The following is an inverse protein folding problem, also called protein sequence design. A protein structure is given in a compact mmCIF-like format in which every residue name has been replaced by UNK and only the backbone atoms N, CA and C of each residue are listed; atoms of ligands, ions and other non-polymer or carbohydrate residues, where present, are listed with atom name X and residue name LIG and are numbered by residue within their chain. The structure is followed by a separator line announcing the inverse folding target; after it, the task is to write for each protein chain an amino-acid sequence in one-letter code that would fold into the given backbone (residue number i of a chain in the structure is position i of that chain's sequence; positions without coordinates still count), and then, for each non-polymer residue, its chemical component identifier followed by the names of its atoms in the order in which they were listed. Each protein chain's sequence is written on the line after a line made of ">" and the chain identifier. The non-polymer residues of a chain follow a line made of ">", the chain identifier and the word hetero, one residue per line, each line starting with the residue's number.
data_IF_372209684520
#
_entry.id   IF_372209684520
#
_cell.length_a   1.000
_cell.length_b   1.000
_cell.length_c   1.000
_cell.angle_alpha   90.00
_cell.angle_beta   90.00
_cell.angle_gamma   90.00
#
_symmetry.space_group_name_H-M   'P 1'
#
loop_
_entity.id
_entity.type
_entity.pdbx_description
1 polymer ?
#
# COMPACT_ATOMS: atom_id res chain seq x y z
N UNK A 1 -9.66 11.39 35.56
CA UNK A 1 -10.87 11.97 34.25
C UNK A 1 -10.49 10.20 33.76
N UNK A 2 -12.38 10.11 33.34
CA UNK A 2 -13.03 9.11 32.57
C UNK A 2 -12.73 9.69 31.14
N UNK A 3 -12.58 9.62 29.71
CA UNK A 3 -13.00 9.88 28.77
C UNK A 3 -14.40 9.43 28.34
N UNK A 4 -15.26 10.54 28.31
CA UNK A 4 -16.66 10.16 27.64
C UNK A 4 -16.74 11.33 26.31
N UNK A 5 -16.80 10.12 25.20
CA UNK A 5 -16.81 10.39 23.77
C UNK A 5 -17.84 11.22 23.91
N UNK A 6 -17.83 12.54 23.12
CA UNK A 6 -19.54 13.32 22.85
C UNK A 6 -19.81 12.86 22.49
N UNK A 7 -19.67 11.63 21.13
CA UNK A 7 -20.74 11.07 20.16
C UNK A 7 -20.67 9.29 20.56
N UNK A 8 -21.43 9.10 19.82
CA UNK A 8 -21.40 7.35 20.46
C UNK A 8 -20.46 6.21 19.39
N UNK A 9 -20.14 5.31 19.75
CA UNK A 9 -18.72 4.53 18.70
C UNK A 9 -19.29 4.47 17.25
N UNK A 10 -20.75 4.03 16.83
CA UNK A 10 -21.10 4.15 15.95
C UNK A 10 -20.97 4.96 15.07
N UNK A 11 -21.49 6.56 15.62
CA UNK A 11 -21.42 7.49 14.81
C UNK A 11 -19.32 8.03 14.62
N UNK A 12 -18.71 7.81 15.73
CA UNK A 12 -17.35 7.86 15.58
C UNK A 12 -16.73 6.96 14.19
N UNK A 13 -17.62 5.54 14.21
CA UNK A 13 -16.90 4.63 12.97
C UNK A 13 -17.79 5.21 11.69
N UNK A 14 -18.78 5.50 11.79
CA UNK A 14 -18.92 6.44 10.26
C UNK A 14 -18.23 7.37 9.82
N UNK A 15 -17.46 8.18 10.34
CA UNK A 15 -16.82 9.23 10.17
C UNK A 15 -15.61 8.73 9.97
N UNK A 16 -14.79 8.09 10.61
CA UNK A 16 -14.09 7.41 9.89
C UNK A 16 -13.90 6.77 8.77
N UNK A 17 -15.37 6.17 8.86
CA UNK A 17 -15.59 5.17 7.03
C UNK A 17 -15.57 6.15 6.46
N UNK A 18 -15.87 7.63 6.33
CA UNK A 18 -16.60 8.41 5.45
C UNK A 18 -14.86 9.06 4.87
N UNK A 19 -13.97 9.53 6.05
CA UNK A 19 -12.44 9.86 5.73
C UNK A 19 -11.78 9.01 5.26
N UNK A 20 -11.93 7.87 5.31
CA UNK A 20 -10.91 6.27 5.09
C UNK A 20 -10.75 6.65 3.50
N UNK A 21 -12.46 6.27 2.89
CA UNK A 21 -13.29 6.07 1.90
C UNK A 21 -12.39 7.48 0.71
N UNK A 22 -12.11 8.54 1.33
CA UNK A 22 -11.70 9.84 0.19
C UNK A 22 -10.44 9.56 -0.98
N UNK A 23 -10.50 9.76 -1.78
CA UNK A 23 -9.58 9.44 -3.16
C UNK A 23 -8.25 9.85 -2.07
N UNK A 24 -7.42 9.61 -2.48
CA UNK A 24 -5.87 9.90 -2.00
C UNK A 24 -5.39 10.10 -3.29
N UNK A 25 -4.28 11.36 -3.53
CA UNK A 25 -4.02 11.88 -4.85
C UNK A 25 -2.59 11.04 -5.08
N UNK A 26 -1.86 10.30 -4.28
CA UNK A 26 -1.06 9.77 -4.44
C UNK A 26 -1.26 8.25 -3.77
N UNK A 27 -0.08 7.52 -3.82
CA UNK A 27 0.07 6.15 -3.03
C UNK A 27 1.48 6.31 -2.48
N UNK A 28 1.79 6.39 -1.42
CA UNK A 28 3.21 6.61 -1.00
C UNK A 28 3.51 4.79 -0.65
N UNK A 29 4.50 4.18 -1.38
CA UNK A 29 5.19 3.30 -1.21
C UNK A 29 6.74 3.13 -0.61
N UNK A 30 6.62 2.42 0.60
CA UNK A 30 7.97 1.78 1.00
C UNK A 30 9.23 1.00 -0.15
N UNK A 31 10.00 1.73 -0.05
CA UNK A 31 11.30 0.75 -0.94
C UNK A 31 11.15 -0.46 0.24
N UNK A 32 11.11 -1.64 -1.20
CA UNK A 32 11.73 -3.13 -0.92
C UNK A 32 12.46 -3.29 -1.04
N UNK A 33 13.42 -4.08 -0.22
CA UNK A 33 14.59 -4.71 -0.49
C UNK A 33 14.80 -6.14 -0.59
N UNK A 34 13.30 -7.28 -0.51
CA UNK A 34 13.51 -8.06 -1.12
C UNK A 34 11.79 -8.56 -1.26
N UNK A 35 11.79 -9.37 -2.32
CA UNK A 35 10.50 -10.13 -2.62
C UNK A 35 9.59 -10.22 -1.40
N UNK A 36 8.30 -9.46 -2.20
CA UNK A 36 7.39 -10.51 -0.75
C UNK A 36 6.65 -11.93 -1.10
N UNK A 37 7.17 -12.24 0.23
CA UNK A 37 6.88 -13.90 0.24
C UNK A 37 5.65 -14.38 -0.61
N UNK A 38 4.33 -13.71 -0.33
CA UNK A 38 3.02 -14.42 -1.25
C UNK A 38 2.67 -13.02 -1.90
N UNK A 39 3.38 -12.92 -3.01
CA UNK A 39 2.82 -12.20 -4.39
C UNK A 39 1.44 -12.41 -4.84
N UNK A 40 0.56 -11.22 -4.50
CA UNK A 40 -0.51 -11.11 -5.45
C UNK A 40 -0.93 -10.20 -6.59
N UNK A 41 -1.63 -11.14 -7.75
CA UNK A 41 -1.92 -10.15 -8.69
C UNK A 41 -2.59 -8.64 -8.32
N UNK A 42 -2.11 -7.73 -8.76
CA UNK A 42 -2.59 -6.25 -8.90
C UNK A 42 -1.78 -5.77 -7.72
N UNK A 43 -0.72 -6.57 -6.83
CA UNK A 43 0.17 -5.56 -6.17
C UNK A 43 1.14 -4.70 -6.66
N UNK A 44 1.29 -3.67 -6.13
CA UNK A 44 2.24 -2.76 -6.41
C UNK A 44 3.56 -2.71 -5.27
N UNK A 45 5.14 -2.52 -5.84
CA UNK A 45 5.71 -2.43 -5.16
C UNK A 45 7.00 -1.98 -5.45
N UNK A 46 7.76 -0.58 -4.43
CA UNK A 46 8.78 0.10 -4.80
C UNK A 46 10.07 -0.94 -4.34
N UNK A 47 10.81 -1.53 -5.59
CA UNK A 47 11.86 -2.41 -5.46
C UNK A 47 13.42 -1.37 -5.93
N UNK A 48 14.18 -1.83 -4.90
CA UNK A 48 15.66 -0.90 -4.72
C UNK A 48 16.70 -0.87 -5.53
N UNK A 49 16.70 -2.05 -6.27
CA UNK A 49 17.78 -2.59 -7.49
C UNK A 49 19.16 -2.73 -7.10
N UNK A 50 19.12 -3.23 -5.81
CA UNK A 50 20.71 -3.72 -5.44
C UNK A 50 20.18 -4.95 -4.58
N UNK A 51 19.20 -5.22 -3.44
CA UNK A 51 19.12 -5.86 -2.88
C UNK A 51 17.67 -6.94 -3.54
N UNK A 52 16.75 -6.53 -4.27
CA UNK A 52 15.93 -6.90 -4.50
C UNK A 52 15.83 -6.46 -6.24
N UNK A 53 15.82 -6.83 -6.95
CA UNK A 53 15.82 -6.34 -8.45
C UNK A 53 14.77 -7.33 -9.41
N UNK A 54 13.57 -7.13 -9.29
CA UNK A 54 12.57 -7.87 -10.54
C UNK A 54 13.29 -7.94 -11.98
N UNK A 55 13.93 -7.42 -12.71
CA UNK A 55 14.72 -7.31 -13.48
C UNK A 55 14.83 -6.11 -14.40
N UNK A 56 15.02 -4.70 -13.76
CA UNK A 56 15.37 -3.58 -14.71
C UNK A 56 15.10 -2.23 -13.43
N UNK A 57 16.06 -3.12 -12.78
CA UNK A 57 16.84 -1.95 -11.61
C UNK A 57 15.65 -1.58 -10.70
N UNK A 58 16.31 -0.38 -9.56
CA UNK A 58 15.13 0.14 -8.98
C UNK A 58 14.28 0.65 -9.87
N UNK A 59 12.64 1.14 -9.28
CA UNK A 59 11.53 1.16 -9.50
C UNK A 59 10.36 0.84 -8.91
N UNK A 60 9.20 1.31 -10.01
CA UNK A 60 8.16 0.11 -9.39
C UNK A 60 7.64 -1.05 -10.17
N UNK A 61 6.71 -1.64 -9.23
CA UNK A 61 6.67 -2.92 -9.67
C UNK A 61 5.58 -3.47 -9.52
N UNK A 62 4.33 -3.70 -10.64
CA UNK A 62 3.33 -4.34 -10.41
C UNK A 62 3.49 -5.81 -10.92
N UNK A 63 2.79 -6.61 -9.97
CA UNK A 63 2.79 -8.23 -9.96
C UNK A 63 1.21 -8.46 -11.25
N UNK A 64 1.57 -8.70 -11.99
CA UNK A 64 0.47 -9.61 -12.85
C UNK A 64 0.85 -10.57 -13.65
N UNK A 65 -0.18 -12.20 -13.85
CA UNK A 65 0.01 -13.11 -14.68
C UNK A 65 1.05 -13.20 -13.82
N UNK A 66 1.17 -13.66 -12.31
CA UNK A 66 2.61 -14.19 -12.14
C UNK A 66 4.14 -14.12 -11.79
N UNK A 67 4.13 -12.38 -12.32
CA UNK A 67 5.48 -12.03 -12.99
C UNK A 67 5.58 -10.40 -12.56
N UNK A 68 6.55 -9.79 -12.56
CA UNK A 68 6.55 -8.24 -11.30
C UNK A 68 6.75 -8.28 -13.17
N UNK A 69 6.32 -6.79 -13.61
CA UNK A 69 5.90 -5.91 -14.90
C UNK A 69 6.75 -4.64 -13.80
N UNK A 70 7.46 -3.71 -14.85
CA UNK A 70 8.08 -2.58 -14.74
C UNK A 70 7.06 -1.79 -15.10
N UNK A 71 6.77 -0.67 -14.05
CA UNK A 71 6.12 0.43 -14.51
C UNK A 71 6.38 1.79 -14.60
N UNK A 72 7.60 1.94 -14.32
CA UNK A 72 8.56 3.07 -14.14
C UNK A 72 9.18 3.38 -13.04
#
# INVERSE_FOLDING_TARGET
>A
MQYQPSVGADEEFHQIARVMGRPQPFLLLSTSYAAPGKPQDGMVVKADGTHWDPGSGAGFYGYSGSAWVFLG
#
